data_IF_004372155637
#
_entry.id   IF_004372155637
#
_cell.length_a   1.000
_cell.length_b   1.000
_cell.length_c   1.000
_cell.angle_alpha   90.00
_cell.angle_beta   90.00
_cell.angle_gamma   90.00
#
_symmetry.space_group_name_H-M   'P 1'
#
loop_
_entity.id
_entity.type
_entity.pdbx_description
1 polymer ?
#
# COMPACT_ATOMS: atom_id res chain seq x y z
N UNK A 1 3.35 -5.91 35.02
CA UNK A 1 4.31 -6.48 34.07
C UNK A 1 5.11 -5.79 33.21
N UNK A 2 6.05 -6.14 32.72
CA UNK A 2 7.14 -5.42 31.39
C UNK A 2 5.79 -6.08 30.22
N UNK A 3 5.75 -5.29 29.44
CA UNK A 3 5.14 -5.42 28.09
C UNK A 3 6.15 -7.00 26.90
N UNK A 4 5.68 -7.34 26.39
CA UNK A 4 6.55 -8.49 26.02
C UNK A 4 7.36 -7.69 24.46
N UNK A 5 8.84 -8.42 24.57
CA UNK A 5 9.66 -7.55 23.92
C UNK A 5 10.01 -8.58 22.13
N UNK A 6 9.40 -9.64 22.49
CA UNK A 6 9.33 -10.19 21.23
C UNK A 6 7.47 -11.00 21.03
N UNK A 7 7.12 -11.25 19.75
CA UNK A 7 6.01 -12.44 20.20
C UNK A 7 5.94 -13.23 20.95
N UNK A 8 4.44 -13.36 21.85
CA UNK A 8 4.58 -14.35 22.10
C UNK A 8 3.23 -15.22 21.52
N UNK A 9 2.50 -16.41 22.01
CA UNK A 9 1.77 -17.42 21.89
C UNK A 9 0.67 -16.34 22.38
N UNK A 10 -1.17 -16.58 21.17
CA UNK A 10 -1.94 -15.87 21.32
C UNK A 10 -2.64 -15.87 22.48
N UNK A 11 -2.71 -16.71 23.23
CA UNK A 11 -3.24 -16.86 24.51
C UNK A 11 -2.18 -16.12 25.93
N UNK A 12 -0.99 -16.15 25.29
CA UNK A 12 -0.40 -15.49 26.39
C UNK A 12 -0.33 -13.86 26.29
N UNK A 13 -0.20 -13.51 25.03
CA UNK A 13 -0.41 -11.89 24.59
C UNK A 13 -1.89 -11.56 25.42
N UNK A 14 -2.80 -12.19 25.35
CA UNK A 14 -4.70 -11.88 25.71
C UNK A 14 -4.46 -11.62 27.29
N UNK A 15 -3.45 -12.98 28.00
CA UNK A 15 -3.68 -12.77 29.51
C UNK A 15 -2.77 -11.58 29.85
N UNK A 16 -1.69 -11.05 29.16
CA UNK A 16 -0.55 -10.30 29.51
C UNK A 16 -0.30 -8.93 29.33
N UNK A 17 -1.23 -8.95 27.96
CA UNK A 17 -1.27 -7.14 26.99
C UNK A 17 -2.32 -6.28 27.53
N UNK A 18 -2.79 -5.40 28.30
CA UNK A 18 -3.77 -4.91 28.72
C UNK A 18 -3.60 -3.55 28.02
N UNK A 19 -2.73 -2.66 26.65
CA UNK A 19 -2.88 -2.38 25.89
C UNK A 19 -1.84 -2.57 24.46
N UNK A 20 -1.91 -2.40 23.47
CA UNK A 20 -1.22 -2.73 22.40
C UNK A 20 -1.83 -3.66 21.19
N UNK A 21 -0.56 -4.57 20.45
CA UNK A 21 -1.27 -5.11 19.69
C UNK A 21 -0.09 -5.92 18.59
N UNK A 22 -0.44 -7.46 18.58
CA UNK A 22 0.64 -8.44 17.66
C UNK A 22 -0.09 -8.79 16.37
N UNK A 23 0.88 -8.34 15.44
CA UNK A 23 0.77 -8.83 14.21
C UNK A 23 2.23 -10.03 13.51
N UNK A 24 1.12 -11.08 13.03
CA UNK A 24 2.29 -11.86 12.97
C UNK A 24 1.52 -11.83 10.91
N UNK A 25 1.95 -12.86 10.23
CA UNK A 25 1.32 -13.19 8.59
C UNK A 25 0.59 -14.11 8.48
N UNK A 26 -0.02 -14.50 9.83
CA UNK A 26 -1.61 -15.34 10.03
C UNK A 26 -2.49 -14.87 10.76
N UNK A 27 -1.80 -13.72 12.03
CA UNK A 27 -2.57 -13.62 13.00
C UNK A 27 -2.58 -12.57 13.48
N UNK A 28 -4.01 -11.20 13.46
CA UNK A 28 -3.54 -10.02 14.21
C UNK A 28 -4.20 -10.24 15.49
N UNK A 29 -4.47 -9.42 16.50
CA UNK A 29 -4.82 -9.62 17.91
C UNK A 29 -4.33 -8.29 18.40
N UNK A 30 -5.21 -7.15 19.25
CA UNK A 30 -5.01 -5.93 19.42
C UNK A 30 -6.21 -5.50 20.51
N UNK A 31 -5.78 -4.66 21.32
CA UNK A 31 -6.47 -3.50 21.90
C UNK A 31 -6.20 -2.48 22.47
N UNK A 32 -6.36 -1.47 22.21
CA UNK A 32 -6.28 0.12 21.97
C UNK A 32 -7.67 0.99 22.87
N UNK A 33 -7.09 2.02 23.73
CA UNK A 33 -8.10 2.69 24.35
C UNK A 33 -7.47 4.19 23.56
N UNK A 34 -9.02 5.16 23.42
CA UNK A 34 -8.33 6.78 22.95
C UNK A 34 -7.93 7.31 24.01
N UNK A 35 -6.74 8.08 23.70
CA UNK A 35 -5.78 8.40 25.04
C UNK A 35 -6.49 10.06 25.23
N UNK A 36 -7.52 10.62 24.27
CA UNK A 36 -8.08 11.78 24.61
C UNK A 36 -7.30 13.26 23.86
N UNK A 37 -6.22 12.71 23.41
CA UNK A 37 -5.17 14.23 22.56
C UNK A 37 -5.81 14.10 21.15
N UNK A 38 -6.75 13.16 20.40
CA UNK A 38 -6.65 13.62 19.03
C UNK A 38 -8.45 14.70 19.44
N UNK A 39 -9.17 15.62 18.67
CA UNK A 39 -9.36 16.42 18.17
C UNK A 39 -10.28 16.79 16.99
N UNK A 40 -9.88 16.45 16.69
CA UNK A 40 -9.96 16.51 15.00
C UNK A 40 -11.15 15.59 13.91
N UNK A 41 -10.49 14.12 14.63
CA UNK A 41 -11.50 12.74 13.76
C UNK A 41 -12.12 12.48 14.92
N UNK A 42 -13.21 11.99 14.09
CA UNK A 42 -14.26 10.76 14.83
C UNK A 42 -13.39 9.33 15.38
N UNK A 43 -13.64 9.21 16.65
CA UNK A 43 -12.87 7.85 17.67
C UNK A 43 -14.32 7.30 18.29
N UNK A 44 -13.50 6.26 18.72
CA UNK A 44 -13.95 5.69 19.91
C UNK A 44 -13.58 5.27 20.91
N UNK A 45 -13.79 5.13 22.19
CA UNK A 45 -12.90 4.86 23.58
C UNK A 45 -12.17 3.79 23.31
N UNK A 46 -12.58 2.52 23.00
CA UNK A 46 -11.83 1.28 22.84
C UNK A 46 -12.08 0.43 21.12
N UNK A 47 -11.40 -0.09 20.90
CA UNK A 47 -10.98 -0.61 19.84
C UNK A 47 -10.56 -2.26 20.12
N UNK A 48 -11.12 -3.49 20.22
CA UNK A 48 -10.32 -4.53 20.27
C UNK A 48 -10.76 -5.58 18.85
N UNK A 49 -9.64 -6.47 18.53
CA UNK A 49 -9.73 -7.66 17.56
C UNK A 49 -9.22 -9.02 17.83
N UNK A 50 -9.66 -9.47 17.05
CA UNK A 50 -8.96 -11.01 17.03
C UNK A 50 -9.45 -11.71 15.53
N UNK A 51 -8.40 -11.71 14.76
CA UNK A 51 -8.70 -12.58 13.32
C UNK A 51 -7.42 -13.35 13.13
N UNK A 52 -7.61 -14.41 12.38
CA UNK A 52 -6.91 -15.15 11.57
C UNK A 52 -7.01 -14.50 9.79
N UNK A 53 -5.96 -14.44 9.29
CA UNK A 53 -5.33 -14.23 8.20
C UNK A 53 -4.87 -15.58 6.83
N UNK A 54 -5.90 -15.67 5.76
CA UNK A 54 -5.20 -17.02 4.66
C UNK A 54 -4.65 -15.58 3.78
N UNK A 55 -3.34 -15.42 3.44
CA UNK A 55 -3.11 -14.75 2.34
C UNK A 55 -3.21 -15.51 1.34
N UNK A 56 -4.00 -14.51 0.06
CA UNK A 56 -4.27 -15.33 -1.16
C UNK A 56 -3.43 -14.37 -2.56
N UNK A 57 -3.27 -13.84 -2.24
CA UNK A 57 -1.99 -12.50 -2.98
C UNK A 57 -0.69 -11.72 -2.20
N UNK A 58 0.37 -12.10 -3.03
CA UNK A 58 1.35 -11.54 -2.13
C UNK A 58 1.69 -10.35 -2.65
N UNK A 59 3.29 -9.68 -3.21
CA UNK A 59 3.73 -8.84 -4.37
C UNK A 59 4.53 -9.76 -5.61
N UNK A 60 4.03 -10.45 -6.29
CA UNK A 60 4.23 -11.61 -7.23
C UNK A 60 3.26 -12.04 -7.93
N UNK A 61 3.15 -13.30 -8.56
CA UNK A 61 2.77 -13.93 -9.09
C UNK A 61 2.08 -15.22 -7.64
N UNK A 62 1.30 -15.82 -7.86
CA UNK A 62 0.62 -17.15 -7.14
C UNK A 62 1.75 -18.69 -7.23
N UNK A 63 2.47 -19.18 -6.49
CA UNK A 63 3.20 -20.09 -6.53
C UNK A 63 4.86 -19.52 -6.97
N UNK A 64 4.77 -18.36 -7.23
CA UNK A 64 6.18 -17.50 -7.37
C UNK A 64 6.95 -16.96 -6.16
N UNK A 65 8.40 -16.54 -6.31
CA UNK A 65 9.01 -15.78 -5.87
C UNK A 65 8.18 -14.33 -5.83
N UNK A 66 8.18 -13.64 -4.33
CA UNK A 66 7.45 -12.30 -4.69
C UNK A 66 8.47 -11.66 -4.46
N UNK A 67 8.09 -10.32 -4.56
CA UNK A 67 9.36 -9.03 -5.09
C UNK A 67 8.95 -7.87 -4.00
N UNK A 68 10.09 -7.13 -4.15
CA UNK A 68 10.22 -5.67 -3.36
C UNK A 68 9.46 -4.89 -4.45
N UNK A 69 8.45 -4.39 -3.49
CA UNK A 69 7.31 -3.08 -4.33
C UNK A 69 7.87 -2.40 -4.94
N UNK A 70 9.13 -1.79 -3.92
CA UNK A 70 9.85 -0.85 -5.11
C UNK A 70 11.04 -1.18 -5.43
N UNK A 71 11.29 -2.09 -6.24
CA UNK A 71 12.17 -3.25 -6.34
C UNK A 71 13.21 -2.98 -5.37
N UNK A 72 14.72 -3.62 -5.91
CA UNK A 72 15.52 -3.78 -4.97
C UNK A 72 16.36 -2.82 -4.62
N UNK A 73 16.45 -1.69 -5.28
CA UNK A 73 17.08 -0.47 -4.63
C UNK A 73 16.20 -0.30 -3.16
N UNK A 74 14.94 -0.19 -2.85
CA UNK A 74 14.32 -0.08 -1.53
C UNK A 74 14.73 -0.58 -0.47
N UNK A 75 15.36 -1.97 -0.68
CA UNK A 75 16.43 -2.27 0.23
C UNK A 75 17.57 -1.87 1.02
N UNK A 76 17.71 -0.31 0.22
CA UNK A 76 18.87 0.66 0.82
C UNK A 76 18.45 1.40 1.50
N UNK A 77 19.02 2.05 3.03
CA UNK A 77 18.60 2.71 3.82
C UNK A 77 18.89 4.25 3.75
N UNK A 78 18.90 4.21 2.20
CA UNK A 78 18.94 5.86 2.00
C UNK A 78 17.47 6.21 0.98
N UNK A 79 16.38 5.21 0.80
CA UNK A 79 15.20 5.58 0.10
C UNK A 79 14.46 5.58 1.16
N UNK A 80 13.95 6.25 2.03
CA UNK A 80 13.16 6.60 2.82
C UNK A 80 12.02 7.52 2.36
N UNK A 81 10.83 7.08 2.59
CA UNK A 81 10.27 5.61 3.35
C UNK A 81 10.22 4.60 3.00
N UNK A 82 10.43 3.38 3.17
CA UNK A 82 11.03 1.75 2.70
C UNK A 82 9.30 1.80 2.67
N UNK A 83 8.76 1.01 1.78
CA UNK A 83 6.96 0.65 1.43
C UNK A 83 7.11 -0.37 1.20
N UNK A 84 6.82 -1.67 1.74
CA UNK A 84 6.43 -2.86 1.36
C UNK A 84 4.87 -3.62 1.68
N UNK A 85 4.21 -4.03 0.32
CA UNK A 85 3.14 -4.62 0.36
C UNK A 85 3.46 -5.88 0.74
N UNK A 86 2.88 -6.32 2.26
CA UNK A 86 2.89 -7.67 2.57
C UNK A 86 2.01 -8.87 2.28
N UNK A 87 1.22 -7.99 1.76
CA UNK A 87 -0.41 -8.55 1.21
C UNK A 87 -1.11 -8.33 0.28
N UNK A 88 -1.07 -7.96 -1.04
CA UNK A 88 -1.89 -7.55 -1.62
C UNK A 88 -3.84 -7.81 -1.69
N UNK A 89 -3.85 -9.03 -1.10
CA UNK A 89 -4.62 -9.58 -1.03
C UNK A 89 -4.75 -10.94 -0.10
N UNK A 90 -6.17 -11.03 0.92
CA UNK A 90 -5.93 -12.17 1.65
C UNK A 90 -7.54 -12.17 2.09
N UNK A 91 -7.96 -13.60 2.81
CA UNK A 91 -9.16 -13.40 3.48
C UNK A 91 -9.14 -14.00 5.00
N UNK A 92 -9.53 -12.63 5.96
CA UNK A 92 -9.73 -12.66 7.14
C UNK A 92 -10.68 -13.45 7.91
N UNK A 93 -10.50 -14.31 8.70
CA UNK A 93 -11.54 -14.51 9.18
C UNK A 93 -12.00 -14.29 11.35
N UNK A 94 -12.43 -13.63 11.87
CA UNK A 94 -12.79 -13.10 13.54
C UNK A 94 -13.25 -12.55 13.39
N UNK A 95 -12.94 -11.44 14.77
CA UNK A 95 -13.69 -10.63 14.90
C UNK A 95 -13.11 -9.47 15.49
N UNK A 96 -13.53 -7.44 15.50
CA UNK A 96 -13.56 -6.43 15.31
C UNK A 96 -14.83 -5.91 16.75
N UNK A 97 -14.17 -5.60 17.77
CA UNK A 97 -14.99 -4.76 18.37
C UNK A 97 -14.72 -3.35 18.11
N UNK A 98 -15.81 -2.70 18.02
CA UNK A 98 -15.64 -1.09 17.68
C UNK A 98 -17.14 -0.57 18.58
N UNK A 99 -16.17 0.68 19.13
CA UNK A 99 -17.45 1.22 20.20
C UNK A 99 -18.25 0.48 21.25
N UNK A 100 -17.82 -0.51 21.06
CA UNK A 100 -18.74 -1.66 22.38
C UNK A 100 -19.76 -2.77 21.28
N UNK A 101 -19.31 -2.17 20.04
CA UNK A 101 -20.65 -3.58 18.84
C UNK A 101 -19.48 -4.17 18.28
N UNK A 102 -19.61 -5.63 18.30
CA UNK A 102 -18.92 -6.77 17.77
C UNK A 102 -19.41 -6.68 16.19
N UNK A 103 -18.66 -6.82 15.16
CA UNK A 103 -18.36 -7.40 14.23
C UNK A 103 -17.82 -8.67 13.80
N UNK A 104 -18.32 -9.45 13.26
CA UNK A 104 -17.74 -10.87 12.88
C UNK A 104 -17.86 -10.86 11.62
N UNK A 105 -16.72 -11.39 11.34
CA UNK A 105 -16.17 -12.03 9.82
C UNK A 105 -15.65 -13.28 9.31
N UNK A 106 -16.60 -13.54 8.35
CA UNK A 106 -15.39 -14.59 8.16
C UNK A 106 -15.15 -14.83 6.30
N UNK A 107 -13.87 -15.18 6.08
CA UNK A 107 -13.29 -14.68 4.59
C UNK A 107 -13.63 -13.40 4.06
N UNK A 108 -13.10 -12.38 5.08
CA UNK A 108 -13.20 -10.76 4.52
C UNK A 108 -11.84 -10.67 3.83
N UNK A 109 -12.31 -9.69 2.58
CA UNK A 109 -10.93 -9.57 1.90
C UNK A 109 -10.29 -8.78 2.82
N UNK A 110 -8.78 -8.95 2.47
CA UNK A 110 -7.99 -8.07 3.55
C UNK A 110 -7.04 -7.37 3.02
N UNK A 111 -5.69 -6.84 3.17
CA UNK A 111 -4.62 -5.99 2.58
C UNK A 111 -3.86 -5.65 3.62
N UNK A 112 -2.45 -5.76 3.50
CA UNK A 112 -1.82 -4.95 4.88
C UNK A 112 -0.48 -4.85 4.16
N UNK A 113 0.22 -3.66 4.46
CA UNK A 113 1.57 -2.89 4.07
C UNK A 113 2.39 -2.75 5.56
N UNK A 114 3.56 -2.20 5.36
CA UNK A 114 4.34 -1.79 6.37
C UNK A 114 5.19 -0.94 5.25
N UNK A 115 4.96 0.30 6.28
CA UNK A 115 5.99 1.46 6.22
C UNK A 115 6.85 2.23 7.35
N UNK A 116 8.23 2.13 6.99
CA UNK A 116 9.04 2.45 7.76
C UNK A 116 10.41 3.29 7.56
N UNK A 117 11.22 4.21 8.19
CA UNK A 117 12.43 5.15 7.73
C UNK A 117 11.37 6.37 8.60
N UNK A 118 12.38 7.15 8.20
CA UNK A 118 12.25 8.76 9.16
C UNK A 118 11.08 9.59 8.59
N UNK A 119 10.63 9.36 7.46
CA UNK A 119 8.95 10.20 7.10
C UNK A 119 8.28 9.80 5.78
N UNK A 120 7.10 10.16 5.73
CA UNK A 120 6.54 9.88 4.63
C UNK A 120 7.09 10.70 3.09
N UNK A 121 7.02 10.45 1.79
CA UNK A 121 7.02 11.80 0.74
C UNK A 121 6.70 12.70 1.20
N UNK A 122 7.41 13.88 0.27
CA UNK A 122 6.40 15.83 0.65
C UNK A 122 4.87 15.41 0.13
N UNK A 123 4.48 14.76 -0.90
CA UNK A 123 3.42 14.71 -1.24
C UNK A 123 2.92 12.85 -1.48
N UNK A 124 1.79 12.34 -1.82
CA UNK A 124 1.73 10.73 -2.16
C UNK A 124 -0.21 10.75 -2.05
N UNK A 125 0.11 9.47 -3.26
CA UNK A 125 -1.49 9.00 -2.98
C UNK A 125 -1.82 7.68 -3.02
N UNK A 126 -2.63 7.03 -2.41
CA UNK A 126 -3.03 5.97 -2.72
C UNK A 126 -4.22 5.20 -3.27
N UNK A 127 -4.58 4.05 -3.89
CA UNK A 127 -5.70 3.50 -3.76
C UNK A 127 -5.36 2.16 -3.68
N UNK A 128 -6.77 1.29 -3.18
CA UNK A 128 -6.42 0.07 -3.18
C UNK A 128 -7.82 -0.65 -2.96
N UNK A 129 -8.37 -1.72 -3.40
CA UNK A 129 -9.29 -2.54 -3.71
C UNK A 129 -9.10 -4.14 -3.63
N UNK A 130 -9.92 -4.86 -3.13
CA UNK A 130 -10.14 -6.27 -2.90
C UNK A 130 -11.78 -6.77 -3.25
N UNK A 131 -12.27 -5.81 -3.62
CA UNK A 131 -13.45 -6.36 -3.50
C UNK A 131 -14.19 -5.68 -4.72
N UNK A 132 -14.42 -6.30 -6.13
CA UNK A 132 -14.49 -6.24 -7.30
C UNK A 132 -16.26 -6.81 -7.93
N UNK A 133 -16.97 -6.02 -8.51
CA UNK A 133 -17.84 -6.86 -9.28
C UNK A 133 -17.42 -6.59 -10.88
N UNK A 134 -17.98 -8.18 -11.61
CA UNK A 134 -17.57 -8.13 -12.79
C UNK A 134 -16.72 -8.74 -13.13
N UNK A 135 -16.06 -9.69 -12.22
CA UNK A 135 -14.70 -10.06 -12.20
C UNK A 135 -15.28 -11.78 -12.01
N UNK A 136 -14.67 -12.41 -12.45
CA UNK A 136 -14.58 -14.16 -12.09
C UNK A 136 -13.44 -14.41 -11.21
N UNK A 137 -13.70 -14.37 -9.85
CA UNK A 137 -12.39 -14.48 -9.20
C UNK A 137 -12.10 -13.84 -8.48
N UNK A 138 -10.76 -13.89 -7.74
CA UNK A 138 -10.47 -12.38 -6.58
C UNK A 138 -9.53 -11.89 -7.45
N UNK A 139 -9.71 -10.64 -7.54
CA UNK A 139 -9.04 -9.25 -7.77
C UNK A 139 -8.69 -8.58 -7.02
N UNK A 140 -7.32 -7.92 -6.53
CA UNK A 140 -6.11 -7.35 -5.54
C UNK A 140 -5.64 -6.31 -6.76
N UNK A 141 -5.76 -4.97 -6.17
CA UNK A 141 -5.34 -3.45 -6.71
C UNK A 141 -4.82 -3.14 -5.52
N UNK A 142 -3.64 -2.35 -6.08
CA UNK A 142 -2.74 -1.21 -5.07
C UNK A 142 -1.99 -0.61 -6.04
N UNK A 143 -2.32 0.77 -5.90
CA UNK A 143 -1.48 1.32 -6.50
C UNK A 143 -1.12 2.88 -5.55
N UNK A 144 -0.14 3.07 -5.88
CA UNK A 144 0.30 4.58 -5.25
C UNK A 144 1.24 5.64 -6.35
N UNK A 145 1.54 6.40 -5.49
CA UNK A 145 2.35 7.22 -6.42
C UNK A 145 2.66 8.20 -5.02
N UNK A 146 4.19 8.79 -5.23
CA UNK A 146 5.02 9.90 -4.38
C UNK A 146 5.81 10.69 -4.59
N UNK A 147 5.99 12.08 -3.94
CA UNK A 147 7.59 12.82 -4.64
C UNK A 147 8.12 12.42 -3.42
N UNK A 148 9.29 11.71 -3.56
CA UNK A 148 10.06 11.58 -2.73
C UNK A 148 11.14 11.89 -2.79
N UNK A 149 12.04 12.09 -2.10
CA UNK A 149 12.95 12.88 -1.97
C UNK A 149 14.41 12.00 -2.50
N UNK A 150 15.35 11.98 -2.98
CA UNK A 150 16.66 11.36 -3.09
C UNK A 150 17.90 11.95 -2.44
N UNK A 151 18.40 10.11 -2.17
CA UNK A 151 19.65 10.18 -0.95
C UNK A 151 20.86 10.62 -1.79
N UNK A 152 21.54 11.47 -0.80
CA UNK A 152 22.70 12.28 -0.86
C UNK A 152 22.71 13.50 -1.39
N UNK A 153 21.53 13.99 -2.44
CA UNK A 153 21.36 15.43 -3.03
C UNK A 153 20.01 16.17 -1.70
N UNK A 154 20.45 16.95 -1.07
CA UNK A 154 19.53 18.11 -0.47
C UNK A 154 19.23 18.31 -1.62
N UNK A 155 17.95 18.76 -1.61
CA UNK A 155 16.92 19.25 -2.82
C UNK A 155 16.34 18.41 -3.93
N UNK A 156 16.58 17.27 -4.52
CA UNK A 156 16.50 16.41 -5.36
C UNK A 156 14.95 15.52 -5.11
N UNK A 157 14.05 15.59 -5.53
CA UNK A 157 12.85 14.85 -5.95
C UNK A 157 12.49 14.35 -6.83
N UNK A 158 12.10 12.94 -6.90
CA UNK A 158 11.21 12.33 -8.18
C UNK A 158 9.89 11.60 -7.93
N UNK A 159 9.09 11.96 -8.51
CA UNK A 159 7.84 11.02 -9.03
C UNK A 159 7.90 9.57 -8.91
N UNK A 160 7.35 8.83 -8.31
CA UNK A 160 7.47 7.55 -7.99
C UNK A 160 6.22 6.91 -8.20
N UNK A 161 5.89 6.17 -9.04
CA UNK A 161 4.08 5.43 -8.83
C UNK A 161 4.07 4.20 -9.45
N UNK A 162 3.51 3.67 -9.19
CA UNK A 162 2.99 2.14 -9.69
C UNK A 162 1.54 1.87 -9.51
N UNK A 163 1.07 0.52 -10.06
CA UNK A 163 -0.03 -0.31 -10.11
C UNK A 163 0.63 -1.74 -10.33
N UNK A 164 -0.42 -1.95 -9.30
CA UNK A 164 -0.41 -3.55 -9.32
C UNK A 164 -1.37 -4.22 -9.09
N UNK A 165 -1.82 -5.21 -10.21
CA UNK A 165 -3.60 -5.74 -10.33
C UNK A 165 -2.99 -7.47 -9.84
N UNK A 166 -3.92 -8.29 -9.53
CA UNK A 166 -3.62 -9.40 -9.17
C UNK A 166 -4.62 -10.44 -10.16
N UNK A 167 -5.08 -11.11 -10.72
CA UNK A 167 -5.92 -11.54 -11.24
C UNK A 167 -5.65 -12.97 -11.76
N UNK A 168 -6.79 -14.20 -11.35
CA UNK A 168 -6.58 -15.32 -11.92
C UNK A 168 -4.63 -16.17 -11.67
N UNK A 169 -4.43 -15.76 -10.63
CA UNK A 169 -3.21 -16.21 -10.31
C UNK A 169 -1.86 -14.96 -10.81
N UNK A 170 -1.81 -14.65 -11.82
CA UNK A 170 -1.03 -13.53 -12.41
C UNK A 170 -1.17 -12.62 -11.53
N UNK A 171 0.27 -11.55 -11.57
CA UNK A 171 0.82 -10.36 -11.32
C UNK A 171 0.86 -9.68 -11.97
N UNK A 172 0.36 -8.41 -12.55
CA UNK A 172 0.53 -7.66 -13.67
C UNK A 172 0.67 -6.42 -13.09
N UNK A 173 2.53 -5.94 -13.45
CA UNK A 173 2.91 -4.86 -12.66
C UNK A 173 3.45 -3.77 -13.51
N UNK A 174 3.02 -2.73 -13.27
CA UNK A 174 3.47 -1.49 -13.84
C UNK A 174 3.94 -0.64 -13.17
N UNK A 175 5.39 -0.54 -13.33
CA UNK A 175 6.36 0.34 -12.65
C UNK A 175 7.39 0.95 -13.56
N UNK A 176 7.95 2.70 -12.94
CA UNK A 176 9.38 3.00 -13.91
C UNK A 176 9.95 2.10 -14.66
N UNK A 177 10.80 0.94 -14.15
CA UNK A 177 11.70 0.48 -14.93
C UNK A 177 11.06 -0.66 -15.83
N UNK A 178 9.65 -1.18 -15.78
CA UNK A 178 9.05 -2.32 -17.03
C UNK A 178 7.99 -1.31 -17.82
N UNK A 179 7.83 -0.09 -17.59
CA UNK A 179 6.53 0.78 -18.12
C UNK A 179 6.58 1.96 -17.70
N UNK A 180 5.18 2.57 -17.99
CA UNK A 180 5.21 4.27 -17.72
C UNK A 180 3.77 3.83 -16.94
N UNK A 181 3.79 4.97 -16.08
CA UNK A 181 2.50 5.38 -15.08
C UNK A 181 2.49 6.47 -14.86
N UNK A 182 1.14 7.34 -15.48
CA UNK A 182 0.60 8.40 -15.63
C UNK A 182 -0.74 8.36 -14.44
N UNK A 183 -0.69 9.21 -13.72
CA UNK A 183 -1.77 9.81 -12.86
C UNK A 183 -2.06 11.61 -12.91
N UNK A 184 -3.33 11.82 -12.71
CA UNK A 184 -3.90 12.56 -12.13
C UNK A 184 -5.01 12.58 -10.78
N UNK A 185 -4.56 13.68 -9.84
CA UNK A 185 -4.85 13.28 -8.70
C UNK A 185 -5.39 15.00 -8.38
N UNK A 186 -6.48 15.09 -7.80
CA UNK A 186 -6.89 15.66 -7.16
C UNK A 186 -6.76 16.29 -5.93
N UNK A 187 -6.76 17.35 -5.33
CA UNK A 187 -6.67 17.53 -4.05
C UNK A 187 -7.53 16.92 -3.10
N UNK A 188 -8.75 16.29 -3.32
CA UNK A 188 -9.56 15.23 -3.07
C UNK A 188 -10.45 14.76 -4.21
N UNK A 189 -10.72 13.58 -3.82
CA UNK A 189 -12.18 13.25 -4.43
C UNK A 189 -12.14 12.73 -5.27
N UNK A 190 -10.94 12.68 -6.10
CA UNK A 190 -10.78 12.26 -7.39
C UNK A 190 -9.33 11.23 -7.79
N UNK A 191 -8.99 10.39 -8.23
CA UNK A 191 -7.61 9.54 -8.26
C UNK A 191 -7.83 8.85 -9.89
N UNK A 192 -7.23 9.33 -10.47
CA UNK A 192 -7.03 8.63 -12.19
C UNK A 192 -5.50 8.11 -11.84
N UNK A 193 -5.57 7.13 -12.44
CA UNK A 193 -4.18 6.42 -12.91
C UNK A 193 -4.13 5.03 -14.44
N UNK A 194 -3.19 5.63 -15.09
CA UNK A 194 -3.17 4.66 -16.30
C UNK A 194 -1.29 4.49 -16.14
N UNK A 195 -1.29 3.04 -16.58
CA UNK A 195 -0.05 1.96 -16.59
C UNK A 195 0.06 1.29 -18.28
N UNK A 196 1.45 1.64 -18.59
CA UNK A 196 1.42 0.48 -20.18
C UNK A 196 3.02 -0.25 -19.62
N UNK A 197 2.75 -1.20 -20.13
CA UNK A 197 4.18 -1.74 -20.38
C UNK A 197 4.58 -2.62 -21.83
N UNK A 198 5.29 -2.99 -22.09
CA UNK A 198 5.55 -4.19 -23.25
C UNK A 198 4.29 -4.75 -23.78
N UNK A 199 3.25 -4.94 -22.93
CA UNK A 199 2.80 -6.43 -23.35
C UNK A 199 0.96 -5.68 -22.98
N UNK A 200 0.88 -4.97 -22.05
CA UNK A 200 -0.26 -4.67 -20.77
C UNK A 200 -0.60 -3.32 -20.79
N UNK A 201 -1.81 -2.70 -20.87
CA UNK A 201 -2.46 -1.76 -20.31
C UNK A 201 -3.64 -1.44 -19.44
N UNK A 202 -3.34 -0.61 -18.53
CA UNK A 202 -4.16 -0.36 -17.06
C UNK A 202 -4.87 0.82 -16.78
N UNK A 203 -6.18 1.20 -16.55
CA UNK A 203 -6.69 2.48 -16.21
C UNK A 203 -7.68 2.13 -15.03
N UNK A 204 -6.99 2.83 -14.10
CA UNK A 204 -8.00 3.15 -12.92
C UNK A 204 -8.57 4.17 -12.23
N UNK A 205 -9.93 4.61 -12.19
CA UNK A 205 -10.58 5.84 -11.93
C UNK A 205 -11.08 5.47 -10.47
N UNK A 206 -11.18 6.46 -9.75
CA UNK A 206 -11.77 6.26 -8.58
C UNK A 206 -12.11 7.53 -8.16
N UNK A 207 -13.60 7.83 -7.31
CA UNK A 207 -13.96 8.85 -6.70
C UNK A 207 -14.57 8.80 -5.57
N UNK A 208 -14.87 9.89 -4.70
CA UNK A 208 -15.64 10.06 -3.20
C UNK A 208 -15.92 11.10 -2.92
N UNK A 209 -17.52 10.94 -2.16
CA UNK A 209 -18.06 12.28 -2.18
C UNK A 209 -17.82 12.50 -0.40
N UNK A 210 -17.04 11.21 0.42
CA UNK A 210 -17.09 11.42 1.53
C UNK A 210 -15.77 12.31 2.11
N UNK A 211 -16.23 13.07 3.04
CA UNK A 211 -14.96 14.18 3.41
C UNK A 211 -13.45 12.69 3.94
N UNK A 212 -13.76 12.06 4.25
CA UNK A 212 -12.36 11.12 4.57
C UNK A 212 -12.19 11.86 5.87
N UNK A 213 -11.64 10.44 6.62
CA UNK A 213 -11.02 11.02 7.86
C UNK A 213 -9.48 11.25 8.16
N UNK A 214 -8.86 12.49 8.72
CA UNK A 214 -7.54 12.56 9.21
C UNK A 214 -6.99 11.97 9.84
N UNK A 215 -5.74 11.49 9.25
CA UNK A 215 -4.84 10.81 10.09
C UNK A 215 -3.64 11.52 10.21
N UNK A 216 -2.49 11.06 11.06
CA UNK A 216 -1.52 11.26 11.50
C UNK A 216 -0.59 10.75 11.00
N UNK A 217 0.72 11.21 9.89
CA UNK A 217 1.64 9.94 9.33
C UNK A 217 3.07 11.31 9.66
N UNK A 218 3.94 10.45 9.72
CA UNK A 218 5.48 10.99 10.06
C UNK A 218 5.80 11.88 8.65
N UNK A 219 6.42 12.97 9.31
CA UNK A 219 6.36 13.79 7.68
C UNK A 219 8.23 14.75 8.30
N UNK A 220 8.74 15.36 7.30
CA UNK A 220 10.16 15.85 7.66
C UNK A 220 9.58 16.77 8.10
N UNK A 221 9.05 17.55 8.19
CA UNK A 221 8.84 19.19 9.07
C UNK A 221 8.33 19.08 10.22
N UNK A 222 7.12 18.29 10.69
CA UNK A 222 6.28 18.41 11.88
C UNK A 222 6.71 16.86 12.14
N UNK A 223 7.22 15.94 12.26
CA UNK A 223 6.71 14.60 13.18
C UNK A 223 5.69 14.26 12.40
N UNK A 224 5.37 13.61 13.45
CA UNK A 224 4.16 12.59 13.90
C UNK A 224 2.98 13.93 13.83
N UNK A 225 2.44 14.30 12.56
CA UNK A 225 1.35 15.33 12.59
C UNK A 225 -0.14 14.87 11.36
N UNK A 226 -1.03 15.63 11.96
CA UNK A 226 -2.26 15.08 10.42
C UNK A 226 -1.87 15.73 9.32
N UNK A 227 -1.26 14.80 8.60
CA UNK A 227 -0.64 14.77 7.20
C UNK A 227 -0.89 13.86 6.07
N UNK A 228 -1.91 13.11 6.10
CA UNK A 228 -2.69 11.94 5.83
C UNK A 228 -4.33 11.94 5.63
N UNK A 229 -5.34 12.32 4.38
CA UNK A 229 -6.46 11.84 4.25
C UNK A 229 -7.00 10.57 3.73
N UNK A 230 -7.33 9.54 3.84
CA UNK A 230 -8.01 8.49 3.50
C UNK A 230 -9.38 8.05 3.87
N UNK A 231 -9.87 7.26 2.60
CA UNK A 231 -11.57 6.75 2.78
C UNK A 231 -11.45 5.16 2.35
N UNK A 232 -12.32 4.79 3.07
CA UNK A 232 -12.69 3.31 2.42
C UNK A 232 -14.10 3.37 1.39
N UNK A 233 -14.50 4.73 1.69
CA UNK A 233 -15.88 4.25 0.91
C UNK A 233 -15.47 5.25 -0.43
N UNK A 234 -15.17 4.58 -1.49
CA UNK A 234 -15.16 4.90 -3.18
C UNK A 234 -15.58 4.40 -4.09
N UNK A 235 -16.24 4.58 -5.06
CA UNK A 235 -16.63 4.35 -5.93
C UNK A 235 -14.94 4.25 -6.98
N UNK A 236 -14.68 2.99 -7.69
CA UNK A 236 -13.54 2.52 -8.55
C UNK A 236 -14.43 1.67 -9.66
N UNK A 237 -13.61 1.97 -10.78
CA UNK A 237 -13.69 1.26 -12.14
C UNK A 237 -12.07 1.03 -12.32
N UNK A 238 -11.45 -0.12 -12.55
CA UNK A 238 -10.25 -0.96 -13.58
C UNK A 238 -10.75 -1.26 -14.03
N UNK A 239 -9.89 -0.83 -15.30
CA UNK A 239 -9.87 -1.81 -16.78
C UNK A 239 -8.50 -2.51 -17.20
N UNK A 240 -8.19 -3.30 -17.83
CA UNK A 240 -6.99 -3.98 -17.96
C UNK A 240 -7.23 -4.56 -19.86
N UNK A 241 -6.12 -4.59 -20.60
CA UNK A 241 -5.88 -4.81 -21.75
C UNK A 241 -4.45 -5.67 -22.26
N UNK A 242 -4.40 -6.15 -22.75
CA UNK A 242 -3.21 -6.96 -24.19
C UNK A 242 -2.91 -5.32 -24.49
N UNK A 243 -1.78 -4.98 -24.53
CA UNK A 243 -1.26 -4.51 -25.64
C UNK A 243 -0.73 -4.88 -27.16
N UNK A 244 -1.66 -4.12 -28.10
CA UNK A 244 -0.86 -4.32 -29.15
C UNK A 244 0.36 -3.78 -29.74
N UNK A 245 1.07 -4.21 -30.73
CA UNK A 245 2.15 -4.00 -31.15
C UNK A 245 2.19 -2.71 -31.86
N UNK A 246 1.10 -1.86 -32.46
CA UNK A 246 0.69 -0.96 -32.49
C UNK A 246 0.56 0.18 -31.66
N UNK A 247 0.55 -0.16 -29.91
CA UNK A 247 0.58 0.57 -28.91
C UNK A 247 -0.88 0.73 -28.47
N UNK A 248 -1.95 0.47 -29.36
CA UNK A 248 -3.38 0.27 -29.41
C UNK A 248 -3.87 -1.10 -27.90
N UNK A 249 -5.30 -0.39 -27.49
CA UNK A 249 -5.92 -1.00 -26.46
C UNK A 249 -6.16 -2.84 -27.08
N UNK A 250 -5.68 -3.81 -27.23
CA UNK A 250 -6.20 -5.06 -27.99
C UNK A 250 -7.34 -5.60 -26.72
N UNK A 251 -7.67 -6.84 -26.47
CA UNK A 251 -7.98 -8.00 -25.96
C UNK A 251 -8.64 -7.35 -24.54
N UNK A 252 -9.48 -7.05 -23.95
CA UNK A 252 -10.30 -6.86 -22.39
C UNK A 252 -9.48 -7.93 -21.89
N UNK A 253 -8.67 -7.83 -20.74
CA UNK A 253 -8.69 -8.86 -19.39
C UNK A 253 -9.64 -8.53 -18.38
N UNK A 254 -9.11 -6.97 -18.09
CA UNK A 254 -10.67 -7.17 -17.25
C UNK A 254 -11.20 -5.45 -17.18
N UNK A 255 -12.61 -5.71 -16.96
CA UNK A 255 -13.44 -4.30 -16.57
C UNK A 255 -14.34 -4.45 -15.42
N UNK A 256 -14.22 -3.60 -14.00
CA UNK A 256 -14.28 -4.64 -13.03
C UNK A 256 -14.76 -2.90 -12.27
N UNK A 257 -16.23 -3.16 -11.02
CA UNK A 257 -16.45 -1.99 -10.41
C UNK A 257 -16.20 -2.29 -8.82
N UNK A 258 -15.84 -1.61 -8.14
CA UNK A 258 -15.80 -1.55 -6.51
C UNK A 258 -16.61 -0.20 -6.20
N UNK A 259 -17.49 -0.45 -5.22
CA UNK A 259 -17.86 0.56 -4.28
C UNK A 259 -17.31 0.58 -2.78
N UNK A 260 -16.21 -0.30 -2.74
CA UNK A 260 -15.61 -0.60 -0.97
C UNK A 260 -13.52 -0.37 -1.51
N UNK A 261 -13.60 0.79 -2.94
CA UNK A 261 -12.04 1.12 -2.74
C UNK A 261 -11.63 2.04 -1.63
N UNK A 262 -10.41 1.97 -1.08
CA UNK A 262 -9.99 2.60 -0.09
C UNK A 262 -9.06 3.80 -1.07
N UNK A 263 -8.89 5.12 -0.57
CA UNK A 263 -8.13 5.50 -1.60
C UNK A 263 -7.65 7.14 -0.32
N UNK A 264 -6.46 7.48 -0.87
CA UNK A 264 -5.81 8.60 0.60
C UNK A 264 -5.14 9.41 -0.67
N UNK A 265 -4.38 10.98 -0.11
CA UNK A 265 -3.90 11.38 -0.30
C UNK A 265 -3.14 11.89 1.17
N UNK A 266 -1.50 12.36 1.01
CA UNK A 266 -0.87 12.80 2.22
C UNK A 266 0.35 13.73 1.34
N UNK A 267 0.82 14.26 2.92
CA UNK A 267 1.79 15.25 2.46
C UNK A 267 1.00 16.70 2.26
N UNK A 268 1.87 17.21 1.17
CA UNK A 268 1.17 18.74 0.83
C UNK A 268 2.39 20.08 1.13
N UNK A 269 1.88 21.24 1.13
CA UNK A 269 0.27 21.37 0.93
C UNK A 269 -0.18 20.86 -0.69
N UNK A 270 -1.24 20.64 -1.07
CA UNK A 270 -1.98 20.09 -2.15
C UNK A 270 -3.02 21.76 -2.36
N UNK A 271 -2.43 22.40 -3.57
CA UNK A 271 -3.15 23.81 -4.00
C UNK A 271 -3.84 22.96 -4.83
N UNK A 272 -3.88 22.01 -6.01
CA UNK A 272 -4.25 22.04 -7.18
C UNK A 272 -3.46 20.29 -7.56
N UNK A 273 -4.76 20.07 -8.61
CA UNK A 273 -4.38 18.45 -9.50
C UNK A 273 -3.15 18.49 -9.35
N UNK A 274 -2.66 17.33 -9.14
CA UNK A 274 -1.55 16.86 -9.71
C UNK A 274 -1.28 15.85 -10.61
N UNK A 275 -0.93 16.28 -11.89
CA UNK A 275 -0.74 15.32 -13.03
C UNK A 275 0.58 14.84 -12.86
N UNK A 276 1.20 13.81 -13.46
CA UNK A 276 2.62 13.14 -13.42
C UNK A 276 2.31 12.27 -14.24
N UNK A 277 3.46 11.94 -14.87
CA UNK A 277 4.28 10.51 -15.26
C UNK A 277 5.60 10.20 -14.77
N UNK A 278 5.41 8.86 -14.60
CA UNK A 278 7.49 8.59 -14.11
C UNK A 278 8.14 8.58 -15.15
N UNK A 279 9.24 9.16 -14.81
CA UNK A 279 10.35 9.63 -15.04
C UNK A 279 11.38 8.78 -14.83
N UNK A 280 11.99 7.60 -15.47
CA UNK A 280 13.06 6.84 -14.75
C UNK A 280 14.25 7.41 -15.97
N UNK A 281 15.41 7.77 -14.99
CA UNK A 281 16.38 7.66 -16.26
C UNK A 281 16.86 6.08 -16.65
N UNK A 282 17.57 6.49 -17.86
CA UNK A 282 17.47 4.82 -18.38
C UNK A 282 18.93 3.82 -17.71
N UNK A 283 19.65 4.29 -17.53
CA UNK A 283 20.56 3.90 -16.48
C UNK A 283 19.96 3.11 -15.39
N UNK A 284 19.31 3.70 -14.93
CA UNK A 284 18.15 2.98 -13.37
C UNK A 284 17.62 2.19 -13.89
N UNK A 285 17.12 2.28 -14.77
CA UNK A 285 15.86 1.52 -15.53
C UNK A 285 16.67 0.39 -15.66
N UNK A 286 17.73 0.10 -16.32
CA UNK A 286 18.31 -1.39 -16.57
C UNK A 286 18.67 -1.48 -15.20
N UNK A 287 19.18 -1.21 -14.17
CA UNK A 287 19.94 -1.59 -13.27
C UNK A 287 18.69 -2.52 -12.76
N UNK A 288 17.49 -1.77 -11.90
CA UNK A 288 16.67 -1.97 -11.37
C UNK A 288 15.82 -3.71 -12.37
N UNK A 289 16.27 -3.86 -13.70
CA UNK A 289 15.78 -5.49 -14.38
C UNK A 289 16.73 -6.28 -13.90
N UNK A 290 18.16 -5.99 -13.71
CA UNK A 290 18.99 -6.96 -13.07
C UNK A 290 18.94 -7.69 -11.86
N UNK A 291 18.43 -9.24 -12.26
CA UNK A 291 17.91 -9.29 -10.72
C UNK A 291 19.12 -9.26 -9.93
N UNK A 292 19.51 -9.06 -8.29
CA UNK A 292 20.14 -9.05 -7.42
C UNK A 292 20.31 -9.84 -6.37
N UNK A 293 21.05 -10.21 -6.27
CA UNK A 293 20.45 -11.03 -4.96
C UNK A 293 20.89 -10.84 -3.67
N UNK A 294 19.91 -9.39 -3.19
CA UNK A 294 19.91 -8.45 -2.39
C UNK A 294 20.34 -9.12 -0.72
N UNK A 295 19.88 -10.56 -0.52
CA UNK A 295 19.85 -11.26 0.97
C UNK A 295 21.02 -11.57 1.11
N UNK A 296 21.75 -12.39 0.16
CA UNK A 296 23.45 -12.48 -0.32
C UNK A 296 24.16 -11.27 0.09
N UNK A 297 23.93 -9.87 -0.49
CA UNK A 297 24.31 -8.47 -0.38
C UNK A 297 24.90 -8.18 0.90
N UNK A 298 23.12 -7.72 1.46
CA UNK A 298 22.77 -7.61 2.93
C UNK A 298 23.32 -8.60 4.26
N UNK A 299 23.41 -10.08 3.60
CA UNK A 299 23.98 -10.75 4.67
C UNK A 299 25.35 -10.78 4.91
N UNK A 300 26.12 -10.18 3.35
CA UNK A 300 27.44 -9.94 3.72
C UNK A 300 27.94 -8.71 4.46
N UNK A 301 27.12 -7.73 4.38
CA UNK A 301 27.24 -6.24 4.97
C UNK A 301 25.68 -5.54 5.91
N UNK A 302 25.91 -6.12 7.13
CA UNK A 302 25.08 -6.20 7.80
C UNK A 302 24.66 -4.59 8.19
N UNK A 303 25.71 -3.44 8.53
CA UNK A 303 25.69 -2.29 8.45
C UNK A 303 24.52 -1.78 7.19
N UNK A 304 24.59 -1.99 6.01
CA UNK A 304 23.54 -1.83 5.01
C UNK A 304 22.20 -2.64 5.24
N UNK A 305 21.78 -3.28 5.89
CA UNK A 305 20.55 -3.61 6.27
C UNK A 305 19.59 -2.29 7.11
N UNK A 306 18.81 -1.82 6.70
CA UNK A 306 17.45 -0.62 6.71
C UNK A 306 16.99 -1.65 8.02
N UNK A 307 16.92 -0.37 9.37
CA UNK A 307 16.28 -0.89 10.51
C UNK A 307 14.52 -1.62 10.11
N UNK A 308 14.30 -2.81 10.25
CA UNK A 308 13.31 -3.59 10.30
C UNK A 308 12.86 -4.12 9.08
N UNK A 309 14.01 -4.60 8.23
CA UNK A 309 14.48 -5.72 7.19
C UNK A 309 14.41 -7.10 7.92
#
# INVERSE_FOLDING_TARGET
>A
MQPPRKEVPPQEFDSRVLEGFQVTPLWHQGFMRDDGRTTYTEKVKTARWEYSTRPVYGWGNVGSNQKSTAGWLAAFPVFEPHWQVCMAGGLSTGWIEWDGERFEFQDAPSYSEKNWGGAFPRKWFWVQSNVFNGAIGEVALTAAGGLRQLPGLTETFENAALIGVHYNGFFYEFVPWNGVVNWEITPWGYWYMAGENETHMVELEATTEHPGTTLRAPTSEAGFAPACKDTCFSDLRLQMWERRSDGSKGKVILDVTSDMAAVEVGGGPWFNTWKGSTVMPEPIKRALQVPVDVDGILGAVPLLRPPGL
#
